data_IF_348558940945
#
_entry.id   IF_348558940945
#
_cell.length_a   1.000
_cell.length_b   1.000
_cell.length_c   1.000
_cell.angle_alpha   90.00
_cell.angle_beta   90.00
_cell.angle_gamma   90.00
#
_symmetry.space_group_name_H-M   'P 1'
#
loop_
_entity.id
_entity.type
_entity.pdbx_description
1 polymer ?
#
# COMPACT_ATOMS: atom_id res chain seq x y z
N UNK A 1 2.78 12.96 -4.90
CA UNK A 1 2.64 12.59 -3.44
C UNK A 1 2.56 13.82 -2.42
N UNK A 2 2.81 15.07 -2.82
CA UNK A 2 1.83 16.23 -2.11
C UNK A 2 -0.05 15.98 -2.16
N UNK A 3 -0.59 15.65 -2.90
CA UNK A 3 -1.85 15.40 -2.90
C UNK A 3 -2.08 13.97 -2.45
N UNK A 4 -1.34 13.00 -2.28
CA UNK A 4 -1.46 11.92 -1.25
C UNK A 4 -2.13 12.35 0.17
N UNK A 5 -0.61 12.96 0.76
CA UNK A 5 -0.12 13.16 1.75
C UNK A 5 -1.52 14.31 2.58
N UNK A 6 -1.36 15.21 1.77
CA UNK A 6 -2.81 16.05 2.17
C UNK A 6 -4.24 15.06 2.30
N UNK A 7 -4.51 14.63 0.98
CA UNK A 7 -5.87 13.57 1.08
C UNK A 7 -5.51 12.81 2.91
N UNK A 8 -4.55 12.34 3.22
CA UNK A 8 -3.96 11.43 4.44
C UNK A 8 -4.32 12.14 5.57
N UNK A 9 -3.65 13.04 4.83
CA UNK A 9 -3.63 14.62 6.23
C UNK A 9 -4.83 14.83 6.55
N UNK A 10 -6.18 14.74 5.84
CA UNK A 10 -7.38 15.58 5.64
C UNK A 10 -8.33 13.93 6.46
N UNK A 11 -7.57 12.93 6.08
CA UNK A 11 -8.27 11.37 6.84
C UNK A 11 -8.06 11.32 7.72
N UNK A 12 -7.07 11.74 8.47
CA UNK A 12 -6.48 11.64 10.18
C UNK A 12 -7.27 12.60 10.96
N UNK A 13 -7.30 14.07 10.17
CA UNK A 13 -8.17 15.13 10.70
C UNK A 13 -9.36 15.01 11.20
N UNK A 14 -9.86 14.19 10.34
CA UNK A 14 -11.32 13.85 10.41
C UNK A 14 -11.91 12.45 9.57
N UNK A 15 -11.93 11.03 9.96
CA UNK A 15 -12.38 10.20 9.06
C UNK A 15 -13.57 10.54 8.74
N UNK A 16 -14.94 10.94 9.48
CA UNK A 16 -16.04 10.97 9.32
C UNK A 16 -16.31 12.31 8.82
N UNK A 17 -16.14 13.45 8.32
CA UNK A 17 -15.98 14.92 7.57
C UNK A 17 -15.51 13.96 6.12
N UNK A 18 -13.86 13.72 6.14
CA UNK A 18 -13.52 13.35 5.26
C UNK A 18 -14.45 12.26 4.13
N UNK A 19 -15.25 11.23 4.78
CA UNK A 19 -16.18 10.27 4.08
C UNK A 19 -17.21 10.98 3.67
N UNK A 20 -17.67 12.02 4.15
CA UNK A 20 -19.17 12.65 3.79
C UNK A 20 -18.63 13.57 2.87
N UNK A 21 -17.58 14.38 2.74
CA UNK A 21 -17.10 15.20 2.11
C UNK A 21 -16.57 14.76 0.48
N UNK A 22 -16.49 12.80 0.68
CA UNK A 22 -16.08 12.12 -0.46
C UNK A 22 -17.36 11.17 -1.11
N UNK A 23 -18.71 11.52 -0.80
CA UNK A 23 -19.79 11.33 -0.66
C UNK A 23 -19.68 9.66 -0.53
N UNK A 24 -19.52 9.30 0.51
CA UNK A 24 -19.46 7.88 1.50
C UNK A 24 -20.59 8.08 2.09
N UNK A 25 -21.80 7.37 2.06
CA UNK A 25 -22.61 6.98 3.02
C UNK A 25 -22.12 6.63 4.34
N UNK A 26 -22.30 7.51 5.25
CA UNK A 26 -21.96 6.66 7.18
C UNK A 26 -23.15 6.21 7.43
N UNK A 27 -23.53 5.06 7.86
CA UNK A 27 -24.48 4.61 8.76
C UNK A 27 -24.86 5.36 10.22
N UNK A 28 -25.60 5.55 10.97
CA UNK A 28 -25.75 5.48 12.13
C UNK A 28 -24.89 4.57 13.37
N UNK A 29 -24.33 3.93 13.20
CA UNK A 29 -23.20 2.82 13.86
C UNK A 29 -21.68 3.18 13.35
N UNK A 30 -21.46 3.90 12.34
CA UNK A 30 -20.66 4.20 12.04
C UNK A 30 -20.21 5.37 12.90
N UNK A 31 -20.89 6.33 13.24
CA UNK A 31 -20.36 7.61 14.00
C UNK A 31 -20.03 7.79 15.47
N UNK A 32 -20.46 6.38 16.12
CA UNK A 32 -19.65 5.79 17.54
C UNK A 32 -18.42 5.18 17.62
N UNK A 33 -17.55 5.77 18.54
CA UNK A 33 -16.56 4.91 18.62
C UNK A 33 -15.34 3.53 17.99
N UNK A 34 -16.20 3.45 16.68
CA UNK A 34 -15.20 2.03 15.67
C UNK A 34 -14.26 2.46 15.23
N UNK A 35 -13.39 1.69 15.14
CA UNK A 35 -12.57 1.76 14.41
C UNK A 35 -12.79 2.35 13.23
N UNK A 36 -11.93 3.31 12.60
CA UNK A 36 -11.90 3.89 11.22
C UNK A 36 -10.51 3.25 10.60
N UNK A 37 -9.80 2.73 9.38
CA UNK A 37 -9.43 1.88 8.72
C UNK A 37 -9.03 2.55 7.02
N UNK A 38 -7.60 3.05 6.99
CA UNK A 38 -7.40 3.60 5.85
C UNK A 38 -6.51 2.65 5.30
N UNK A 39 -6.43 2.25 3.86
CA UNK A 39 -5.64 1.15 3.46
C UNK A 39 -5.31 2.32 2.24
N UNK A 40 -3.90 2.13 2.22
CA UNK A 40 -2.93 2.87 1.62
C UNK A 40 -2.19 2.08 0.44
N UNK A 41 -2.45 2.10 -0.82
CA UNK A 41 -1.65 1.25 -1.56
C UNK A 41 -0.61 2.06 -3.09
N UNK A 42 0.12 1.57 -3.05
CA UNK A 42 0.99 2.32 -4.37
C UNK A 42 2.53 1.45 -4.19
N UNK A 43 3.58 1.92 -5.47
CA UNK A 43 4.73 0.67 -5.50
C UNK A 43 5.74 1.75 -5.05
N UNK A 44 5.49 3.14 -4.43
CA UNK A 44 6.47 3.56 -4.20
C UNK A 44 6.26 4.57 -2.85
N UNK A 45 5.26 3.78 -1.72
CA UNK A 45 4.51 4.87 -0.77
C UNK A 45 5.68 4.64 0.48
N UNK A 46 6.89 3.51 0.51
CA UNK A 46 7.69 3.70 1.78
C UNK A 46 9.12 4.27 1.43
N UNK A 47 9.16 4.80 0.17
CA UNK A 47 10.50 5.99 -0.33
C UNK A 47 9.93 7.29 0.81
N UNK A 48 8.90 7.72 0.63
CA UNK A 48 8.12 9.40 0.80
C UNK A 48 8.07 8.89 2.72
N UNK A 49 9.29 9.15 3.33
CA UNK A 49 9.41 9.60 4.31
C UNK A 49 7.71 9.96 5.57
N UNK A 50 7.40 10.76 4.65
CA UNK A 50 6.36 11.06 5.64
C UNK A 50 5.40 9.83 5.41
N UNK A 51 4.52 10.08 4.18
CA UNK A 51 3.80 8.49 4.31
C UNK A 51 4.04 7.49 4.78
N UNK A 52 5.05 6.66 4.81
CA UNK A 52 5.99 5.71 5.57
C UNK A 52 5.38 6.13 6.91
N UNK A 53 5.04 7.02 7.80
CA UNK A 53 5.32 7.16 9.28
C UNK A 53 3.78 7.60 9.47
N UNK A 54 3.07 7.97 8.52
CA UNK A 54 1.50 8.07 8.82
C UNK A 54 0.77 6.60 8.75
N UNK A 55 2.08 5.95 8.10
CA UNK A 55 1.45 4.63 8.05
C UNK A 55 1.26 3.38 9.20
N UNK A 56 0.32 3.10 10.34
CA UNK A 56 0.42 2.16 11.32
C UNK A 56 1.01 0.97 10.81
N UNK A 57 0.46 0.08 9.71
CA UNK A 57 0.87 -1.27 9.45
C UNK A 57 1.52 -0.57 7.78
N UNK A 58 2.24 -1.58 7.24
CA UNK A 58 2.95 -1.72 6.61
C UNK A 58 3.87 -2.90 5.58
N UNK A 59 3.04 -3.20 4.91
CA UNK A 59 3.19 -4.60 3.93
C UNK A 59 3.63 -4.55 2.46
N UNK A 60 4.55 -5.39 2.38
CA UNK A 60 5.26 -5.39 1.15
C UNK A 60 5.25 -6.31 -0.09
N UNK A 61 4.54 -6.25 -1.11
CA UNK A 61 4.71 -7.51 -1.47
C UNK A 61 6.04 -7.52 -2.49
N UNK A 62 6.32 -8.88 -2.49
CA UNK A 62 7.68 -8.75 -3.38
C UNK A 62 6.86 -10.14 -4.33
N UNK A 63 7.40 -9.74 -6.00
CA UNK A 63 7.65 -10.93 -6.35
C UNK A 63 9.13 -10.90 -6.96
N UNK A 64 9.88 -12.17 -7.58
CA UNK A 64 10.90 -12.40 -8.48
C UNK A 64 10.71 -11.53 -9.59
N UNK A 65 11.92 -11.50 -10.24
CA UNK A 65 12.27 -10.84 -11.58
C UNK A 65 11.14 -11.13 -12.53
N UNK A 66 11.77 -12.58 -12.64
CA UNK A 66 10.49 -13.12 -14.02
C UNK A 66 9.44 -13.10 -14.08
N UNK A 67 8.59 -13.52 -13.16
CA UNK A 67 7.07 -13.56 -12.82
C UNK A 67 6.81 -11.95 -12.80
N UNK A 68 7.80 -11.24 -12.38
CA UNK A 68 7.00 -9.66 -12.15
C UNK A 68 7.34 -9.24 -13.50
N UNK A 69 8.15 -9.61 -14.42
CA UNK A 69 8.16 -9.44 -16.10
C UNK A 69 6.95 -9.97 -16.68
N UNK A 70 6.89 -11.57 -16.63
CA UNK A 70 6.15 -11.81 -17.01
C UNK A 70 4.20 -11.40 -17.12
N UNK A 71 3.92 -10.86 -15.59
CA UNK A 71 2.88 -10.26 -15.05
C UNK A 71 2.58 -9.39 -15.95
N UNK A 72 4.04 -8.03 -16.08
CA UNK A 72 3.90 -6.61 -16.50
C UNK A 72 3.71 -6.57 -18.02
N UNK A 73 4.06 -7.83 -18.53
CA UNK A 73 3.88 -7.99 -20.20
C UNK A 73 2.00 -8.40 -20.31
N UNK A 74 1.45 -9.24 -19.38
CA UNK A 74 0.53 -9.46 -19.86
C UNK A 74 -0.79 -7.98 -18.98
N UNK A 75 -0.10 -6.79 -18.70
CA UNK A 75 -1.03 -5.64 -18.04
C UNK A 75 -1.23 -4.94 -19.51
N UNK A 76 -2.40 -4.13 -19.72
CA UNK A 76 -2.77 -3.29 -20.38
C UNK A 76 -2.38 -1.66 -19.99
N UNK A 77 -1.47 -1.08 -19.57
CA UNK A 77 -1.11 0.39 -19.70
C UNK A 77 -1.64 0.98 -20.56
N UNK A 78 -1.95 2.54 -20.42
CA UNK A 78 -2.85 3.30 -20.80
C UNK A 78 -1.70 3.81 -21.99
N UNK A 79 -0.70 4.08 -21.57
CA UNK A 79 0.36 4.09 -22.60
C UNK A 79 1.20 2.39 -22.07
N UNK A 80 1.56 2.01 -23.51
CA UNK A 80 2.17 0.87 -23.78
C UNK A 80 3.02 1.07 -23.09
N UNK A 81 4.17 0.49 -22.87
CA UNK A 81 5.32 -0.39 -22.16
C UNK A 81 6.47 -0.08 -23.77
N UNK A 82 7.18 0.69 -23.96
CA UNK A 82 8.25 0.63 -25.03
C UNK A 82 9.21 -0.59 -25.15
N UNK A 83 9.78 -1.20 -26.01
CA UNK A 83 10.82 -1.68 -25.82
C UNK A 83 11.70 -2.02 -25.35
N UNK A 84 11.66 -3.08 -24.15
CA UNK A 84 13.05 -2.88 -23.55
C UNK A 84 12.98 -2.20 -21.89
N UNK A 85 11.62 -1.66 -21.73
CA UNK A 85 11.01 -0.75 -20.40
C UNK A 85 11.03 -1.33 -19.28
N UNK A 86 11.07 -2.66 -19.38
CA UNK A 86 11.07 -3.54 -18.24
C UNK A 86 12.30 -3.86 -17.59
N UNK A 87 13.38 -4.04 -18.49
CA UNK A 87 14.73 -4.35 -18.17
C UNK A 87 15.67 -2.94 -18.09
N UNK A 88 15.51 -1.95 -18.53
CA UNK A 88 15.92 -0.87 -18.87
C UNK A 88 15.52 0.75 -17.62
N UNK A 89 14.12 0.38 -17.25
CA UNK A 89 14.03 1.23 -16.26
C UNK A 89 12.89 0.73 -15.29
N UNK A 90 12.30 -0.69 -15.18
CA UNK A 90 10.62 -0.41 -13.98
C UNK A 90 12.16 -1.14 -13.23
N UNK A 91 12.64 -2.38 -13.58
CA UNK A 91 12.89 -3.00 -12.80
C UNK A 91 14.50 -2.38 -11.89
N UNK A 92 15.55 -1.88 -12.67
CA UNK A 92 16.27 -0.97 -11.72
C UNK A 92 15.84 0.20 -10.86
N UNK A 93 14.65 0.62 -11.25
CA UNK A 93 13.96 1.65 -10.71
C UNK A 93 13.39 1.08 -9.18
N UNK A 94 12.84 -0.16 -9.34
CA UNK A 94 12.39 -1.05 -8.27
C UNK A 94 12.96 -1.47 -7.26
N UNK A 95 14.50 -1.94 -7.90
CA UNK A 95 15.97 -2.38 -7.14
C UNK A 95 16.13 -0.96 -6.63
N UNK A 96 16.86 0.02 -7.03
CA UNK A 96 16.41 1.23 -6.26
C UNK A 96 15.69 1.41 -5.35
N UNK A 97 14.54 1.58 -5.47
CA UNK A 97 13.88 2.00 -4.43
C UNK A 97 13.71 1.17 -3.65
N UNK A 98 13.79 -0.05 -3.39
CA UNK A 98 13.74 -0.96 -2.39
C UNK A 98 15.16 -0.78 -1.37
N UNK A 99 16.47 -0.81 -1.98
CA UNK A 99 17.37 0.13 -1.91
C UNK A 99 17.14 0.69 -0.49
N UNK A 100 16.44 1.86 -1.08
CA UNK A 100 16.36 3.25 -0.56
C UNK A 100 15.55 3.27 0.98
N UNK A 101 14.17 2.44 0.72
CA UNK A 101 13.41 1.83 1.54
C UNK A 101 13.97 1.20 2.52
N UNK A 102 14.98 0.12 2.51
CA UNK A 102 15.54 -0.86 3.43
C UNK A 102 16.69 -0.03 4.33
N UNK A 103 17.35 1.37 3.14
CA UNK A 103 18.23 2.26 4.14
C UNK A 103 17.68 3.01 5.03
N UNK A 104 16.31 3.38 4.36
CA UNK A 104 15.47 4.05 5.74
C UNK A 104 15.38 3.26 6.87
N UNK A 105 15.55 2.79 7.14
CA UNK A 105 15.61 1.82 8.22
C UNK A 105 13.36 1.32 8.56
N UNK A 106 12.58 1.62 7.19
CA UNK A 106 11.50 1.37 7.50
C UNK A 106 10.98 0.17 7.44
N UNK A 107 10.12 0.06 8.95
CA UNK A 107 9.46 -1.70 9.56
C UNK A 107 8.72 -1.97 8.65
N UNK A 108 8.56 -2.82 7.92
CA UNK A 108 7.57 -3.14 6.98
C UNK A 108 7.49 -5.37 7.08
N UNK A 109 6.22 -5.54 7.13
CA UNK A 109 6.06 -6.93 6.84
C UNK A 109 6.40 -7.63 5.54
N UNK A 110 7.01 -8.27 5.11
CA UNK A 110 7.26 -8.76 3.75
C UNK A 110 6.09 -9.63 3.41
N UNK A 111 5.48 -10.04 2.23
CA UNK A 111 4.66 -10.94 2.15
C UNK A 111 5.02 -11.67 0.55
N UNK A 112 4.99 -12.84 0.16
CA UNK A 112 5.43 -12.81 -1.30
C UNK A 112 4.21 -13.17 -1.85
N UNK A 113 3.94 -12.26 -2.86
CA UNK A 113 3.36 -12.28 -4.11
C UNK A 113 3.11 -13.22 -5.19
N UNK A 114 3.71 -14.34 -4.67
CA UNK A 114 3.78 -15.34 -5.39
C UNK A 114 2.56 -16.01 -4.90
N UNK A 115 2.24 -16.24 -3.36
CA UNK A 115 0.95 -16.64 -3.41
C UNK A 115 -0.74 -16.37 -3.91
N UNK A 116 -1.31 -16.79 -3.68
CA UNK A 116 -2.44 -16.48 -4.15
C UNK A 116 -3.27 -15.49 -3.68
N UNK A 117 -4.49 -15.10 -4.17
CA UNK A 117 -5.24 -13.92 -3.47
C UNK A 117 -5.98 -14.45 -2.09
N UNK A 118 -6.03 -15.47 -1.39
CA UNK A 118 -6.82 -15.69 -0.91
C UNK A 118 -5.91 -16.21 0.41
N UNK A 119 -4.39 -16.42 -0.08
CA UNK A 119 -3.84 -16.74 0.66
C UNK A 119 -2.79 -15.43 1.37
N UNK A 120 -2.76 -14.23 0.57
CA UNK A 120 -2.01 -13.34 0.70
C UNK A 120 -3.14 -12.64 1.60
N UNK A 121 -4.57 -12.15 1.64
CA UNK A 121 -5.76 -12.01 1.57
C UNK A 121 -5.71 -12.71 3.86
N UNK A 122 -5.89 -13.72 3.59
CA UNK A 122 -6.25 -14.26 5.29
C UNK A 122 -4.56 -13.95 5.85
N UNK A 123 -3.73 -14.15 5.07
CA UNK A 123 -2.36 -13.56 6.26
C UNK A 123 -2.46 -12.09 6.73
N UNK A 124 -2.34 -11.17 5.51
CA UNK A 124 -2.88 -10.03 6.07
C UNK A 124 -3.99 -9.75 6.77
N UNK A 125 -5.00 -10.09 6.71
CA UNK A 125 -6.36 -9.89 7.48
C UNK A 125 -5.95 -10.43 9.04
N UNK A 126 -5.65 -11.88 8.89
CA UNK A 126 -5.13 -12.78 10.22
C UNK A 126 -3.91 -11.43 11.20
N UNK A 127 -2.94 -10.82 10.45
CA UNK A 127 -1.85 -10.65 11.16
C UNK A 127 -2.90 -9.09 11.75
N UNK A 128 -3.51 -8.51 10.80
CA UNK A 128 -4.16 -7.13 11.66
C UNK A 128 -5.39 -7.41 12.57
N UNK A 129 -6.25 -8.64 12.07
CA UNK A 129 -6.65 -8.66 13.23
C UNK A 129 -6.42 -8.86 14.65
N UNK A 130 -5.03 -9.58 14.33
CA UNK A 130 -4.26 -9.89 15.81
C UNK A 130 -3.61 -9.22 16.75
N UNK A 131 -3.22 -7.82 15.35
CA UNK A 131 -2.66 -6.76 16.45
C UNK A 131 -3.98 -5.50 17.06
N UNK A 132 -5.30 -5.65 16.06
CA UNK A 132 -6.56 -5.08 16.94
C UNK A 132 -6.50 -5.43 18.53
N UNK A 133 -6.57 -7.12 18.46
CA UNK A 133 -6.80 -8.06 20.12
C UNK A 133 -5.82 -7.87 20.42
N UNK A 134 -4.33 -7.62 20.43
CA UNK A 134 -3.02 -7.25 21.28
C UNK A 134 -3.27 -6.28 21.81
N UNK A 135 -4.15 -5.21 21.22
CA UNK A 135 -3.81 -3.34 21.20
C UNK A 135 -4.64 -3.53 22.42
N UNK A 136 -5.32 -3.94 22.65
CA UNK A 136 -6.74 -4.13 23.77
C UNK A 136 -6.36 -4.57 24.88
#
# INVERSE_FOLDING_TARGET
MESMVNTVTAWVENPVKFARSHGIALSHSDLDEDVQILILEGFLLYNHKLLANMCSERYYLSIPYEECKRRRSGRNYTVPDPPGLFDGHVWPMYLKHRQEMEASGVSIVSVDGQLSKDEIFTRVYTDIQNRFLNAS
#
